data_IF_882107669716
#
_entry.id   IF_882107669716
#
_cell.length_a   1.000
_cell.length_b   1.000
_cell.length_c   1.000
_cell.angle_alpha   90.00
_cell.angle_beta   90.00
_cell.angle_gamma   90.00
#
_symmetry.space_group_name_H-M   'P 1'
#
loop_
_entity.id
_entity.type
_entity.pdbx_description
1 polymer ?
#
# COMPACT_ATOMS: atom_id res chain seq x y z
N UNK A 1 13.23 3.04 36.02
CA UNK A 1 13.62 4.44 36.03
C UNK A 1 13.60 5.02 34.53
N UNK A 2 12.51 5.90 34.25
CA UNK A 2 12.43 6.09 32.55
C UNK A 2 13.11 7.29 32.56
N UNK A 3 14.05 7.18 30.95
CA UNK A 3 14.39 8.70 31.21
C UNK A 3 13.34 9.71 30.83
N UNK A 4 13.98 11.20 30.92
CA UNK A 4 13.01 12.27 31.04
C UNK A 4 12.88 12.68 29.62
N UNK A 5 11.60 13.44 29.25
CA UNK A 5 11.03 13.82 27.40
C UNK A 5 11.91 14.30 26.97
N UNK A 6 12.58 15.08 27.73
CA UNK A 6 13.66 15.61 26.57
C UNK A 6 14.54 15.05 25.44
N UNK A 7 15.03 13.58 26.62
CA UNK A 7 15.80 12.39 25.63
C UNK A 7 14.61 11.72 24.79
N UNK A 8 13.79 11.56 24.94
CA UNK A 8 12.72 10.91 23.92
C UNK A 8 12.35 11.90 22.76
N UNK A 9 12.21 13.00 22.88
CA UNK A 9 12.06 14.24 21.74
C UNK A 9 13.28 14.38 20.72
N UNK A 10 14.77 13.85 21.57
CA UNK A 10 15.77 13.93 20.68
C UNK A 10 15.61 12.84 20.05
N UNK A 11 15.57 11.22 20.41
CA UNK A 11 15.32 10.06 20.43
C UNK A 11 14.46 10.14 18.83
N UNK A 12 13.12 10.75 18.94
CA UNK A 12 11.96 11.07 17.97
C UNK A 12 12.45 12.09 16.88
N UNK A 13 13.69 13.11 17.04
CA UNK A 13 13.91 13.60 15.96
C UNK A 13 14.45 13.22 14.91
N UNK A 14 15.11 12.44 15.86
CA UNK A 14 16.17 10.97 14.92
C UNK A 14 15.48 9.87 13.97
N UNK A 15 13.74 9.70 14.26
CA UNK A 15 13.28 8.87 13.72
C UNK A 15 12.27 9.46 12.94
N UNK A 16 12.67 10.69 12.29
CA UNK A 16 11.70 11.63 11.39
C UNK A 16 12.18 11.63 10.00
N UNK A 17 11.49 11.61 9.11
CA UNK A 17 12.13 11.10 7.25
C UNK A 17 11.96 13.04 7.42
N UNK A 18 13.09 12.99 6.34
CA UNK A 18 13.18 14.63 5.96
C UNK A 18 12.18 14.47 4.75
N UNK A 19 12.09 16.02 4.45
CA UNK A 19 11.09 16.61 3.54
C UNK A 19 9.62 16.62 4.20
N UNK A 20 9.09 16.46 4.87
CA UNK A 20 8.01 16.16 5.25
C UNK A 20 6.40 17.59 5.24
N UNK A 21 6.22 17.46 4.36
CA UNK A 21 5.34 18.83 3.80
C UNK A 21 4.04 18.64 4.70
N UNK A 22 3.54 19.47 6.28
CA UNK A 22 2.50 19.12 6.58
C UNK A 22 1.53 20.81 6.37
N UNK A 23 0.53 20.80 6.18
CA UNK A 23 -0.90 21.95 5.65
C UNK A 23 -2.25 21.24 6.82
N UNK A 24 -3.02 22.70 6.71
CA UNK A 24 -3.82 22.47 7.26
C UNK A 24 -4.87 21.03 6.85
N UNK A 25 -4.98 20.91 5.80
CA UNK A 25 -5.91 19.68 4.44
C UNK A 25 -5.08 18.53 4.45
N UNK A 26 -3.85 18.26 4.37
CA UNK A 26 -2.66 17.28 4.07
C UNK A 26 -1.68 17.31 4.49
N UNK A 27 -0.95 15.84 5.38
CA UNK A 27 0.65 15.64 5.39
C UNK A 27 0.92 14.59 4.09
N UNK A 28 2.56 15.35 3.56
CA UNK A 28 2.91 13.97 2.82
C UNK A 28 4.30 13.94 2.77
N UNK A 29 5.14 13.43 2.04
CA UNK A 29 6.64 12.97 2.42
C UNK A 29 7.11 12.15 1.08
N UNK A 30 7.85 12.73 0.37
CA UNK A 30 8.08 12.60 -1.00
C UNK A 30 8.49 10.66 -0.71
N UNK A 31 8.03 9.98 -1.98
CA UNK A 31 8.66 8.89 -1.75
C UNK A 31 9.89 8.46 -1.61
N UNK A 32 10.72 8.80 -2.00
CA UNK A 32 12.27 8.97 -2.38
C UNK A 32 12.55 9.27 -0.88
N UNK A 33 12.62 10.49 -0.24
CA UNK A 33 12.83 10.84 1.17
C UNK A 33 12.74 9.62 2.04
N UNK A 34 11.07 9.22 2.15
CA UNK A 34 11.06 7.85 2.93
C UNK A 34 11.39 6.35 2.55
N UNK A 35 11.90 6.28 1.49
CA UNK A 35 12.61 5.10 0.98
C UNK A 35 14.42 5.45 1.16
N UNK A 36 14.66 6.65 1.44
CA UNK A 36 16.15 6.89 2.02
C UNK A 36 16.35 6.98 3.39
N UNK A 37 14.66 6.87 3.69
CA UNK A 37 15.09 6.89 5.96
C UNK A 37 15.74 5.64 5.82
N UNK A 38 16.97 6.22 6.48
CA UNK A 38 18.05 5.39 5.94
C UNK A 38 18.16 4.50 7.25
N UNK A 39 17.33 4.80 8.51
CA UNK A 39 17.01 4.00 10.04
C UNK A 39 16.21 2.78 9.62
N UNK A 40 15.29 2.75 9.15
CA UNK A 40 14.25 1.83 8.68
C UNK A 40 15.20 0.53 8.20
N UNK A 41 15.92 0.84 6.94
CA UNK A 41 17.02 0.02 5.90
C UNK A 41 18.27 -0.77 7.34
N UNK A 42 18.60 0.22 8.01
CA UNK A 42 19.41 0.05 8.65
C UNK A 42 19.60 -0.73 9.77
N UNK A 43 18.42 -0.88 10.85
CA UNK A 43 17.54 -1.48 11.67
C UNK A 43 17.92 -3.50 11.40
N UNK A 44 17.15 -3.22 9.77
CA UNK A 44 17.02 -4.21 9.19
C UNK A 44 18.00 -5.21 8.61
N UNK A 45 18.60 -4.62 7.82
CA UNK A 45 20.17 -5.08 7.28
C UNK A 45 21.08 -5.13 8.07
N UNK A 46 20.91 -4.67 9.54
CA UNK A 46 21.72 -4.92 10.81
C UNK A 46 21.34 -6.29 10.99
N UNK A 47 20.08 -6.60 11.40
CA UNK A 47 19.46 -7.97 11.86
C UNK A 47 20.45 -9.33 10.71
N UNK A 48 19.93 -8.14 9.63
CA UNK A 48 21.50 -9.68 8.85
C UNK A 48 22.67 -10.04 8.16
N UNK A 49 23.22 -9.07 9.32
CA UNK A 49 24.88 -9.16 9.45
C UNK A 49 25.60 -10.44 8.60
N UNK A 50 25.28 -11.78 9.25
CA UNK A 50 25.90 -12.69 8.52
C UNK A 50 26.14 -12.58 6.97
N UNK A 51 25.21 -11.95 5.89
CA UNK A 51 24.97 -12.08 4.77
C UNK A 51 25.55 -10.94 4.34
N UNK A 52 26.06 -9.90 4.49
CA UNK A 52 26.12 -8.98 3.85
C UNK A 52 27.82 -8.51 3.76
N UNK A 53 28.45 -9.08 4.08
CA UNK A 53 30.14 -9.10 3.74
C UNK A 53 30.63 -9.35 2.10
N UNK A 54 29.40 -10.19 1.46
CA UNK A 54 29.48 -10.34 -0.72
C UNK A 54 28.86 -9.68 -0.74
N UNK A 55 27.51 -8.72 -0.69
CA UNK A 55 26.62 -8.07 -1.06
C UNK A 55 26.10 -6.88 -1.25
N UNK A 56 26.66 -5.84 -2.57
CA UNK A 56 26.69 -4.36 -2.83
C UNK A 56 25.67 -3.95 -3.26
N UNK A 57 24.56 -5.13 -3.66
CA UNK A 57 22.99 -4.87 -4.29
C UNK A 57 22.30 -5.44 -3.57
N UNK A 58 21.23 -4.57 -3.12
CA UNK A 58 20.20 -5.38 -2.56
C UNK A 58 18.75 -4.95 -3.00
N UNK A 59 17.27 -5.47 -3.73
CA UNK A 59 16.46 -5.52 -3.60
C UNK A 59 15.59 -5.36 -2.63
N UNK A 60 14.52 -4.60 -2.58
CA UNK A 60 13.53 -4.39 -1.65
C UNK A 60 12.09 -4.50 -2.58
N UNK A 61 11.41 -5.47 -1.87
CA UNK A 61 9.84 -5.51 -2.39
C UNK A 61 8.92 -4.28 -1.61
N UNK A 62 8.05 -3.82 -1.59
CA UNK A 62 7.38 -2.43 -0.67
C UNK A 62 6.11 -2.94 -1.47
N UNK A 63 5.05 -3.45 -0.86
CA UNK A 63 3.61 -3.06 -1.27
C UNK A 63 3.18 -1.52 -0.52
N UNK A 64 2.37 -1.16 -1.16
CA UNK A 64 1.84 -0.10 -1.33
C UNK A 64 0.08 -0.24 -2.09
N UNK A 65 -0.41 1.09 -1.46
CA UNK A 65 -1.70 1.48 -2.06
C UNK A 65 -2.15 2.38 -0.81
N UNK A 66 -4.08 2.67 -1.06
CA UNK A 66 -4.79 3.93 -0.85
C UNK A 66 -5.79 3.04 -0.45
N UNK A 67 -6.41 4.05 1.28
CA UNK A 67 -7.55 3.71 1.69
C UNK A 67 -8.51 5.13 2.01
N UNK A 68 -9.81 5.11 2.24
CA UNK A 68 -10.52 6.16 2.88
C UNK A 68 -11.46 5.74 3.86
N UNK A 69 -11.85 6.55 4.27
CA UNK A 69 -12.18 6.14 6.03
C UNK A 69 -13.13 7.65 6.04
N UNK A 70 -14.44 7.70 7.02
CA UNK A 70 -15.10 8.09 6.96
C UNK A 70 -14.81 8.81 9.34
N UNK A 71 -14.91 9.67 9.34
CA UNK A 71 -14.56 10.03 10.39
C UNK A 71 -15.23 11.20 11.36
N UNK A 72 -15.14 11.56 13.04
CA UNK A 72 -15.88 12.43 13.23
C UNK A 72 -15.27 13.93 13.08
N UNK A 73 -15.92 15.20 12.76
CA UNK A 73 -15.07 16.25 12.73
C UNK A 73 -15.09 16.80 13.65
N UNK A 74 -13.32 17.28 13.81
CA UNK A 74 -13.33 18.57 14.95
C UNK A 74 -13.62 19.82 14.73
N UNK A 75 -13.79 20.29 15.86
CA UNK A 75 -14.16 21.98 15.78
C UNK A 75 -12.60 22.85 15.51
N UNK A 76 -12.05 22.33 14.34
CA UNK A 76 -11.09 23.07 13.86
C UNK A 76 -11.51 24.10 12.78
N UNK A 77 -11.09 25.39 12.96
CA UNK A 77 -11.04 26.16 11.93
C UNK A 77 -10.63 25.83 10.92
N UNK A 78 -10.86 26.18 9.46
CA UNK A 78 -9.70 25.98 8.50
C UNK A 78 -9.96 27.05 8.10
N UNK A 79 -8.46 27.36 7.25
CA UNK A 79 -8.26 28.55 6.51
C UNK A 79 -9.09 29.15 5.50
N UNK A 80 -10.08 27.53 4.84
CA UNK A 80 -10.75 27.83 4.03
C UNK A 80 -12.27 27.62 4.14
N UNK A 81 -13.43 27.86 3.69
CA UNK A 81 -14.93 27.76 4.18
C UNK A 81 -14.94 25.99 3.55
N UNK A 82 -14.65 25.67 2.60
CA UNK A 82 -15.03 24.88 1.81
C UNK A 82 -14.02 22.92 2.32
N UNK A 83 -12.84 23.47 3.25
CA UNK A 83 -12.01 22.21 4.16
C UNK A 83 -13.15 21.83 4.78
N UNK A 84 -12.98 19.98 5.01
CA UNK A 84 -13.91 19.53 6.01
C UNK A 84 -12.98 18.41 6.61
N UNK A 85 -12.94 18.02 7.90
CA UNK A 85 -12.12 16.73 8.05
C UNK A 85 -12.77 16.04 7.95
N UNK A 86 -14.08 15.30 7.88
CA UNK A 86 -15.04 14.44 7.89
C UNK A 86 -14.99 12.92 7.18
N UNK A 87 -13.79 13.55 6.12
CA UNK A 87 -13.23 12.22 5.54
C UNK A 87 -11.91 12.24 5.47
N UNK A 88 -10.89 10.87 5.87
CA UNK A 88 -9.80 10.68 5.63
C UNK A 88 -9.24 10.05 4.42
N UNK A 89 -8.83 10.80 3.59
CA UNK A 89 -7.91 9.49 2.57
C UNK A 89 -6.41 9.68 2.93
N UNK A 90 -6.14 8.35 2.70
CA UNK A 90 -4.36 8.12 3.07
C UNK A 90 -3.56 7.21 2.15
N UNK A 91 -2.53 7.54 1.38
CA UNK A 91 -1.73 6.80 0.78
C UNK A 91 -0.65 5.49 1.82
N UNK A 92 -0.13 4.60 1.79
CA UNK A 92 0.71 4.04 2.62
C UNK A 92 1.63 3.02 1.81
N UNK A 93 2.69 2.63 2.37
CA UNK A 93 3.16 1.35 2.02
C UNK A 93 3.77 0.56 2.93
N UNK A 94 4.35 -0.69 2.74
CA UNK A 94 4.61 -2.12 3.77
C UNK A 94 5.62 -2.39 3.09
N UNK A 95 7.28 -2.37 3.41
CA UNK A 95 8.11 -3.32 2.92
C UNK A 95 7.88 -4.75 3.51
N UNK A 96 8.38 -6.05 2.39
CA UNK A 96 7.76 -6.97 2.94
C UNK A 96 9.29 -7.79 2.70
N UNK A 97 10.07 -7.40 2.23
CA UNK A 97 11.26 -8.61 1.78
C UNK A 97 12.28 -7.59 1.51
N UNK A 98 13.83 -7.61 2.21
CA UNK A 98 14.71 -7.44 1.30
C UNK A 98 15.43 -9.09 0.95
N UNK A 99 16.05 -8.79 -0.48
CA UNK A 99 16.47 -10.34 -1.44
C UNK A 99 18.06 -9.65 -1.85
N UNK A 100 18.67 -10.38 -2.24
CA UNK A 100 19.75 -10.16 -2.82
C UNK A 100 19.99 -11.31 -4.28
N UNK A 101 20.19 -11.28 -4.89
CA UNK A 101 20.36 -12.35 -6.37
C UNK A 101 21.87 -12.30 -6.75
N UNK A 102 22.06 -13.23 -6.47
CA UNK A 102 23.57 -14.18 -6.88
C UNK A 102 23.90 -14.03 -8.27
N UNK A 103 25.22 -14.17 -8.41
CA UNK A 103 25.14 -14.54 -10.06
C UNK A 103 24.45 -15.55 -11.08
N UNK A 104 24.32 -16.28 -9.95
CA UNK A 104 24.30 -17.42 -10.34
C UNK A 104 22.17 -17.30 -10.47
N UNK A 105 21.70 -16.07 -10.29
CA UNK A 105 20.31 -15.65 -10.35
C UNK A 105 19.50 -16.43 -8.91
N UNK A 106 20.38 -16.99 -8.12
CA UNK A 106 19.92 -17.46 -7.07
C UNK A 106 19.52 -16.24 -5.92
N UNK A 107 17.77 -16.21 -5.72
CA UNK A 107 17.06 -15.44 -4.87
C UNK A 107 17.57 -15.56 -3.06
N UNK A 108 18.56 -14.89 -2.68
CA UNK A 108 19.17 -14.64 -1.10
C UNK A 108 17.96 -14.41 -0.32
N UNK A 109 17.02 -14.07 0.46
CA UNK A 109 16.41 -13.59 1.47
C UNK A 109 17.39 -13.49 2.64
N UNK A 110 17.42 -11.83 2.84
CA UNK A 110 18.24 -11.00 3.06
C UNK A 110 17.30 -10.94 4.94
N UNK A 111 16.25 -10.45 4.42
CA UNK A 111 14.87 -10.16 6.02
C UNK A 111 13.30 -10.20 4.85
N UNK A 112 13.26 -11.08 6.05
CA UNK A 112 11.41 -10.84 5.71
C UNK A 112 10.73 -10.08 7.07
N UNK A 113 9.61 -9.37 6.30
CA UNK A 113 8.47 -9.04 7.51
C UNK A 113 8.04 -9.80 8.04
N UNK A 114 8.39 -9.98 9.22
CA UNK A 114 7.22 -11.16 10.48
C UNK A 114 6.11 -11.19 10.56
N UNK A 115 5.51 -10.19 10.23
CA UNK A 115 4.10 -9.27 10.63
C UNK A 115 3.24 -8.60 9.18
N UNK A 116 3.02 -8.95 8.19
CA UNK A 116 2.94 -8.11 6.81
C UNK A 116 1.79 -7.20 6.99
N UNK A 117 0.69 -7.81 8.06
CA UNK A 117 -0.82 -7.24 8.04
C UNK A 117 -0.66 -6.36 9.00
N UNK A 118 0.40 -6.14 10.07
CA UNK A 118 0.84 -5.82 10.98
C UNK A 118 0.71 -3.87 10.44
N UNK A 119 0.23 -3.23 11.69
CA UNK A 119 0.36 -1.48 11.48
C UNK A 119 1.70 -1.54 11.71
N UNK A 120 2.27 -2.07 12.59
CA UNK A 120 3.71 -1.27 13.49
C UNK A 120 4.66 -1.27 11.77
N UNK A 121 4.43 -2.21 10.49
CA UNK A 121 5.18 -1.58 9.37
C UNK A 121 4.48 -0.69 8.20
N UNK A 122 3.73 -0.18 8.58
CA UNK A 122 2.93 0.67 8.05
C UNK A 122 3.35 2.03 7.92
N UNK A 123 3.65 2.29 6.70
CA UNK A 123 4.59 3.98 6.84
C UNK A 123 3.76 4.46 5.46
N UNK A 124 3.28 5.77 6.12
CA UNK A 124 2.30 7.11 5.75
C UNK A 124 3.25 7.70 4.50
N UNK A 125 2.84 7.67 3.05
CA UNK A 125 3.40 8.37 2.28
C UNK A 125 2.49 9.25 1.98
N UNK A 126 1.11 9.93 2.33
CA UNK A 126 0.52 10.99 2.43
C UNK A 126 -1.03 10.77 3.12
N UNK A 127 -1.61 11.58 3.80
CA UNK A 127 -3.14 11.39 4.36
C UNK A 127 -3.59 12.91 3.89
N UNK A 128 -4.94 12.83 3.51
CA UNK A 128 -5.47 14.02 3.13
C UNK A 128 -6.87 14.41 4.01
N UNK A 129 -7.79 15.67 4.42
CA UNK A 129 -8.87 15.93 5.02
C UNK A 129 -9.93 15.56 3.41
N UNK A 130 -10.16 14.71 2.86
CA UNK A 130 -10.89 14.49 1.77
C UNK A 130 -11.92 13.28 1.80
N UNK A 131 -12.32 13.41 1.17
CA UNK A 131 -13.99 11.86 0.46
C UNK A 131 -12.77 11.12 -0.59
N UNK A 132 -13.32 9.97 -0.32
CA UNK A 132 -12.58 8.69 -1.18
C UNK A 132 -13.62 9.42 -2.72
N UNK A 133 -13.21 9.49 -3.41
CA UNK A 133 -13.80 9.78 -4.84
C UNK A 133 -12.69 9.26 -5.82
N UNK A 134 -13.86 9.10 -7.06
CA UNK A 134 -12.96 8.21 -8.31
C UNK A 134 -11.60 9.28 -8.80
N UNK A 135 -11.82 10.63 -8.66
CA UNK A 135 -11.34 11.54 -9.29
C UNK A 135 -9.43 11.49 -8.07
N UNK A 136 -9.99 11.94 -6.96
CA UNK A 136 -8.77 11.58 -5.94
C UNK A 136 -8.02 10.12 -5.92
N UNK A 137 -8.71 9.13 -6.08
CA UNK A 137 -8.00 8.14 -6.38
C UNK A 137 -7.03 8.04 -7.23
N UNK A 138 -7.79 8.27 -8.67
CA UNK A 138 -7.28 8.82 -9.93
C UNK A 138 -5.65 9.44 -9.92
N UNK A 139 -5.87 10.37 -9.21
CA UNK A 139 -4.90 11.81 -8.91
C UNK A 139 -4.23 11.44 -8.02
N UNK A 140 -4.45 10.61 -7.19
CA UNK A 140 -3.00 10.11 -6.36
C UNK A 140 -2.29 9.32 -6.41
N UNK A 141 -2.91 7.75 -7.71
CA UNK A 141 -2.65 6.77 -7.62
C UNK A 141 -1.23 6.60 -8.93
N UNK A 142 -1.75 7.87 -9.71
CA UNK A 142 -1.19 8.45 -10.99
C UNK A 142 -0.13 9.16 -10.49
N UNK A 143 -0.26 10.20 -9.65
CA UNK A 143 0.87 10.38 -9.27
C UNK A 143 2.02 9.95 -8.16
N UNK A 144 1.31 8.67 -7.33
CA UNK A 144 2.14 8.03 -6.92
C UNK A 144 2.94 7.29 -7.68
N UNK A 145 2.37 6.57 -8.95
CA UNK A 145 3.26 5.72 -9.88
C UNK A 145 4.28 6.56 -10.64
N UNK A 146 4.29 7.83 -11.14
CA UNK A 146 5.24 8.72 -11.37
C UNK A 146 6.38 8.96 -10.48
N UNK A 147 6.26 8.82 -9.28
CA UNK A 147 7.35 8.45 -8.36
C UNK A 147 8.08 7.23 -8.04
N UNK A 148 6.97 6.52 -8.34
CA UNK A 148 7.61 5.14 -8.20
C UNK A 148 8.67 5.24 -9.17
N UNK A 149 8.44 5.69 -10.46
CA UNK A 149 9.12 5.14 -11.66
C UNK A 149 10.24 6.43 -11.71
N UNK A 150 10.22 6.99 -10.99
CA UNK A 150 11.47 8.23 -10.76
C UNK A 150 12.37 7.73 -9.55
N UNK A 151 12.19 6.37 -8.84
CA UNK A 151 13.00 6.24 -8.00
C UNK A 151 13.65 5.60 -8.08
N UNK A 152 14.90 6.76 -7.43
CA UNK A 152 16.38 5.96 -7.52
C UNK A 152 16.77 4.63 -6.45
N UNK A 153 17.67 3.85 -6.26
CA UNK A 153 18.33 3.19 -5.25
C UNK A 153 18.96 3.70 -4.67
N UNK A 154 18.77 3.59 -3.41
CA UNK A 154 18.91 3.90 -1.89
C UNK A 154 20.58 3.42 -1.56
N UNK A 155 21.77 4.59 -1.28
CA UNK A 155 22.75 4.09 -1.01
C UNK A 155 22.40 4.47 0.95
N UNK A 156 23.41 3.06 1.65
CA UNK A 156 23.62 3.03 2.85
C UNK A 156 24.97 2.50 3.09
N UNK A 157 25.94 3.70 4.32
CA UNK A 157 27.34 2.95 4.50
C UNK A 157 26.87 2.30 5.45
N UNK A 158 27.42 0.96 5.85
CA UNK A 158 27.21 -0.16 6.94
C UNK A 158 28.93 -1.03 7.03
N UNK A 159 29.54 -0.31 8.16
CA UNK A 159 30.64 -0.73 8.25
C UNK A 159 32.13 -0.50 7.11
N UNK A 160 32.00 0.75 6.81
CA UNK A 160 32.53 1.38 5.59
C UNK A 160 32.44 0.57 4.14
N UNK A 161 31.44 -0.50 3.75
CA UNK A 161 31.02 -0.51 2.66
C UNK A 161 29.48 0.15 2.32
N UNK A 162 29.51 0.76 0.83
CA UNK A 162 28.44 1.06 0.85
C UNK A 162 27.08 -0.51 -0.07
N UNK A 163 26.39 -0.23 0.25
CA UNK A 163 25.24 -1.29 -0.22
C UNK A 163 24.29 -0.23 -0.89
N UNK A 164 23.82 -0.25 -2.09
CA UNK A 164 22.82 0.02 -3.28
C UNK A 164 21.47 -0.68 -2.65
N UNK A 165 20.38 -0.22 -2.16
CA UNK A 165 18.97 -1.68 -2.14
C UNK A 165 18.31 -0.56 -3.43
N UNK A 166 17.61 -1.15 -4.04
CA UNK A 166 17.34 -0.65 -5.34
C UNK A 166 15.28 -1.21 -4.99
N UNK A 167 14.44 -0.35 -4.89
CA UNK A 167 13.14 -0.41 -4.52
C UNK A 167 12.43 -1.33 -5.45
N UNK A 168 11.32 -1.89 -5.72
CA UNK A 168 10.61 -2.54 -6.29
C UNK A 168 9.11 -2.44 -5.37
N UNK A 169 8.02 -2.20 -6.26
CA UNK A 169 6.38 -0.90 -5.38
C UNK A 169 5.40 -1.58 -6.18
N UNK A 170 5.39 -2.60 -5.45
CA UNK A 170 3.60 -3.20 -5.91
C UNK A 170 1.99 -2.47 -5.26
N UNK A 171 1.77 -2.48 -6.31
CA UNK A 171 0.29 -1.30 -6.09
C UNK A 171 -0.81 -2.66 -5.69
N UNK A 172 -0.79 -2.81 -4.32
CA UNK A 172 -2.14 -4.20 -3.79
C UNK A 172 -2.44 -3.65 -2.61
N UNK A 173 -2.24 -2.73 -2.02
CA UNK A 173 -2.56 -3.04 -0.27
C UNK A 173 -4.51 -1.37 -0.90
N UNK A 174 -5.06 -2.05 -1.78
CA UNK A 174 -6.37 -1.74 -2.26
C UNK A 174 -7.25 -2.58 -2.31
N UNK A 175 -8.87 -1.54 -1.95
CA UNK A 175 -10.20 -2.58 -2.09
C UNK A 175 -11.10 -2.86 -3.42
N UNK A 176 -11.78 -3.83 -3.22
CA UNK A 176 -12.21 -3.72 -4.92
C UNK A 176 -12.87 -2.33 -5.27
N UNK A 177 -13.27 -1.69 -4.74
CA UNK A 177 -13.56 -0.17 -4.88
C UNK A 177 -12.30 0.55 -5.93
N UNK A 178 -11.78 0.64 -5.45
CA UNK A 178 -10.08 1.44 -5.77
C UNK A 178 -9.80 0.69 -6.93
N UNK A 179 -10.10 -0.85 -6.91
CA UNK A 179 -9.18 -1.60 -8.34
C UNK A 179 -10.11 -1.21 -9.80
N UNK A 180 -11.38 -1.28 -9.15
CA UNK A 180 -12.39 -0.97 -9.81
C UNK A 180 -12.06 0.44 -10.78
N UNK A 181 -11.63 1.55 -9.81
CA UNK A 181 -11.49 2.81 -10.05
C UNK A 181 -10.28 2.88 -10.94
N UNK A 182 -9.45 2.25 -10.34
CA UNK A 182 -7.97 2.26 -11.44
C UNK A 182 -8.10 1.35 -12.72
N UNK A 183 -9.21 0.48 -12.83
CA UNK A 183 -9.30 -0.39 -13.89
C UNK A 183 -10.22 0.28 -15.26
N UNK A 184 -10.69 1.53 -14.46
CA UNK A 184 -11.43 2.33 -15.29
C UNK A 184 -13.13 1.51 -15.67
N UNK A 185 -12.78 0.45 -14.70
CA UNK A 185 -15.01 0.04 -14.40
C UNK A 185 -15.92 1.03 -13.68
N UNK A 186 -16.72 1.23 -14.09
CA UNK A 186 -18.07 2.63 -13.49
C UNK A 186 -18.31 1.62 -12.96
N UNK A 187 -19.10 0.45 -12.96
CA UNK A 187 -19.87 -0.23 -11.68
C UNK A 187 -18.58 -0.88 -10.36
N UNK A 188 -18.97 -0.62 -9.35
CA UNK A 188 -18.29 -1.85 -8.29
C UNK A 188 -18.82 -3.21 -8.39
N UNK A 189 -20.00 -3.33 -8.96
CA UNK A 189 -20.04 -5.11 -9.62
C UNK A 189 -19.28 -5.58 -10.75
N UNK A 190 -18.94 -5.03 -11.54
CA UNK A 190 -18.15 -5.41 -12.19
C UNK A 190 -16.86 -5.86 -12.04
N UNK A 191 -16.32 -7.08 -12.43
CA UNK A 191 -15.17 -7.86 -12.23
C UNK A 191 -14.38 -7.01 -12.78
N UNK A 192 -13.38 -6.10 -11.65
CA UNK A 192 -11.82 -5.88 -11.98
C UNK A 192 -10.91 -6.31 -13.46
N UNK A 193 -11.06 -7.55 -13.32
CA UNK A 193 -10.19 -7.88 -14.03
C UNK A 193 -10.33 -7.96 -15.56
N UNK A 194 -11.44 -8.14 -16.20
CA UNK A 194 -11.68 -8.61 -17.14
C UNK A 194 -13.35 -7.48 -17.24
N UNK A 195 -13.81 -6.48 -16.79
CA UNK A 195 -14.86 -6.05 -16.80
C UNK A 195 -16.09 -6.71 -16.95
N UNK A 196 -16.53 -7.98 -17.03
CA UNK A 196 -17.60 -9.04 -16.68
C UNK A 196 -18.31 -8.36 -15.75
N UNK A 197 -19.74 -8.50 -16.63
CA UNK A 197 -20.91 -7.99 -15.04
C UNK A 197 -21.48 -9.19 -14.63
N UNK A 198 -22.18 -8.91 -13.48
CA UNK A 198 -22.54 -9.94 -12.82
C UNK A 198 -23.86 -11.19 -13.73
N UNK A 199 -24.23 -10.75 -14.46
CA UNK A 199 -25.19 -11.41 -15.15
C UNK A 199 -23.84 -12.14 -16.15
N UNK A 200 -22.54 -12.08 -16.57
CA UNK A 200 -21.57 -12.45 -17.68
C UNK A 200 -20.94 -13.83 -16.55
N UNK A 201 -21.04 -13.73 -15.32
CA UNK A 201 -19.93 -14.27 -14.34
C UNK A 201 -20.77 -15.87 -14.84
N UNK A 202 -21.95 -16.52 -14.71
CA UNK A 202 -21.99 -17.47 -14.67
C UNK A 202 -21.78 -18.14 -15.80
N UNK A 203 -21.23 -17.64 -17.05
CA UNK A 203 -21.00 -18.18 -17.96
C UNK A 203 -19.72 -18.28 -18.84
N UNK A 204 -18.88 -19.49 -18.58
CA UNK A 204 -17.52 -19.70 -18.63
C UNK A 204 -17.12 -19.69 -19.72
N UNK A 205 -18.09 -19.45 -21.09
CA UNK A 205 -17.12 -19.14 -22.31
C UNK A 205 -17.34 -17.62 -22.66
N UNK A 206 -18.25 -16.86 -22.02
CA UNK A 206 -18.23 -15.31 -21.96
C UNK A 206 -16.54 -15.09 -21.40
N UNK A 207 -16.75 -15.65 -20.05
CA UNK A 207 -15.34 -15.28 -19.48
C UNK A 207 -14.22 -15.55 -19.84
N UNK A 208 -14.16 -16.93 -20.44
CA UNK A 208 -12.97 -17.16 -21.77
C UNK A 208 -12.68 -16.27 -22.68
N UNK A 209 -13.33 -15.72 -23.02
CA UNK A 209 -13.58 -14.87 -24.47
C UNK A 209 -13.07 -13.73 -23.97
N UNK A 210 -13.22 -13.16 -22.72
CA UNK A 210 -12.87 -11.22 -22.67
C UNK A 210 -11.13 -11.10 -21.99
N UNK A 211 -10.94 -10.42 -22.58
CA UNK A 211 -9.52 -10.23 -22.21
C UNK A 211 -9.55 -9.60 -20.73
N UNK A 212 -7.82 -9.63 -20.02
CA UNK A 212 -7.65 -9.33 -19.39
C UNK A 212 -7.68 -7.50 -19.19
N UNK A 213 -7.95 -7.07 -18.27
CA UNK A 213 -7.42 -5.49 -18.49
C UNK A 213 -6.42 -5.31 -18.10
N UNK A 214 -5.48 -4.59 -18.53
CA UNK A 214 -4.26 -4.24 -18.22
C UNK A 214 -4.21 -3.58 -16.73
N UNK A 215 -3.98 -4.43 -16.21
CA UNK A 215 -3.82 -3.97 -14.72
C UNK A 215 -2.14 -3.38 -14.57
N UNK A 216 -2.04 -2.17 -14.18
CA UNK A 216 -0.64 -1.22 -14.37
C UNK A 216 0.42 -1.98 -13.66
N UNK A 217 0.62 -2.59 -12.75
CA UNK A 217 1.15 -4.37 -12.33
C UNK A 217 1.42 -5.23 -13.83
N UNK A 218 2.13 -5.30 -14.08
CA UNK A 218 2.66 -6.64 -14.78
C UNK A 218 2.47 -7.90 -13.83
N UNK A 219 2.36 -7.76 -13.08
CA UNK A 219 1.81 -8.66 -11.37
C UNK A 219 0.87 -9.23 -11.71
N UNK A 220 -0.07 -9.84 -12.30
CA UNK A 220 -0.88 -11.10 -12.14
C UNK A 220 -2.09 -10.40 -10.87
N UNK A 221 -3.25 -11.17 -11.09
CA UNK A 221 -4.15 -10.61 -10.29
C UNK A 221 -4.43 -10.95 -8.99
N UNK A 222 -4.05 -9.85 -8.15
CA UNK A 222 -4.21 -9.37 -6.95
C UNK A 222 -5.61 -9.77 -6.05
N UNK A 223 -4.93 -10.82 -5.29
CA UNK A 223 -6.22 -11.76 -4.69
C UNK A 223 -6.54 -10.77 -2.96
N UNK A 224 -7.55 -10.27 -2.62
CA UNK A 224 -7.70 -9.58 -1.77
C UNK A 224 -8.31 -10.63 -0.64
N UNK A 225 -7.74 -11.35 0.57
CA UNK A 225 -8.50 -12.27 1.09
C UNK A 225 -9.02 -11.70 2.08
N UNK A 226 -9.02 -10.45 2.85
CA UNK A 226 -9.96 -10.09 3.60
C UNK A 226 -11.26 -9.21 2.95
N UNK A 227 -11.20 -8.59 1.92
CA UNK A 227 -12.59 -8.68 1.39
C UNK A 227 -13.20 -8.78 0.57
N UNK A 228 -12.35 -10.55 0.23
CA UNK A 228 -13.13 -11.92 -0.35
C UNK A 228 -13.92 -12.35 0.49
N UNK A 229 -13.04 -12.82 1.96
CA UNK A 229 -13.75 -13.25 2.74
C UNK A 229 -14.65 -12.73 3.62
N UNK A 230 -14.92 -11.25 3.49
CA UNK A 230 -16.17 -10.88 3.69
C UNK A 230 -17.28 -10.72 2.98
N UNK A 231 -17.06 -10.87 2.14
CA UNK A 231 -18.01 -11.52 0.25
C UNK A 231 -18.60 -12.53 0.30
N UNK A 232 -17.51 -13.26 0.71
CA UNK A 232 -18.64 -14.69 0.85
C UNK A 232 -19.11 -14.78 2.01
N UNK A 233 -18.96 -14.68 3.24
CA UNK A 233 -20.11 -14.29 4.30
C UNK A 233 -20.84 -13.71 3.95
N UNK A 234 -20.91 -12.85 3.57
CA UNK A 234 -22.46 -12.28 2.44
C UNK A 234 -23.27 -12.85 1.89
N UNK A 235 -22.53 -13.23 1.25
CA UNK A 235 -23.24 -14.27 0.13
C UNK A 235 -23.78 -15.57 0.61
N UNK A 236 -23.16 -15.86 1.53
CA UNK A 236 -23.47 -17.33 2.07
C UNK A 236 -24.85 -16.66 2.86
N UNK A 237 -24.72 -15.88 3.75
CA UNK A 237 -25.76 -15.13 4.76
C UNK A 237 -27.09 -15.21 3.65
N UNK A 238 -26.94 -14.48 2.66
CA UNK A 238 -28.01 -14.28 1.63
C UNK A 238 -28.81 -15.02 0.95
N UNK A 239 -27.66 -16.10 0.42
CA UNK A 239 -28.34 -17.90 0.42
C UNK A 239 -28.88 -18.21 1.55
N UNK A 240 -28.75 -18.28 2.57
CA UNK A 240 -29.45 -19.12 3.75
C UNK A 240 -30.80 -18.43 3.46
N UNK A 241 -30.79 -16.95 3.70
CA UNK A 241 -31.97 -16.42 3.67
C UNK A 241 -33.11 -16.55 2.46
N UNK A 242 -32.31 -16.34 1.80
CA UNK A 242 -33.07 -16.55 0.96
C UNK A 242 -33.83 -18.46 0.79
N UNK A 243 -33.24 -19.17 0.86
CA UNK A 243 -33.09 -20.74 0.76
C UNK A 243 -34.63 -21.00 1.55
N UNK A 244 -33.80 -20.08 2.99
CA UNK A 244 -35.22 -19.63 4.28
C UNK A 244 -36.60 -19.47 4.22
N UNK A 245 -36.42 -18.52 3.19
CA UNK A 245 -37.57 -17.95 2.31
C UNK A 245 -37.84 -18.42 1.47
N UNK A 246 -37.56 -19.33 0.42
CA UNK A 246 -38.36 -20.20 -0.21
C UNK A 246 -38.82 -21.52 0.43
N UNK A 247 -38.17 -22.25 1.44
CA UNK A 247 -38.94 -23.59 2.79
C UNK A 247 -39.81 -22.79 3.25
N UNK A 248 -40.34 -21.62 3.35
CA UNK A 248 -41.33 -21.27 4.51
C UNK A 248 -42.80 -20.59 3.32
N UNK A 249 -42.74 -20.81 2.53
CA UNK A 249 -43.77 -20.67 1.17
C UNK A 249 -44.14 -22.01 0.44
#
# INVERSE_FOLDING_TARGET
MYPAYHKIKVAKQLCYPSDVNVTETFAEIKLQSLMDHTKHYYAIVQSARRCLKILRTLNIIVKWGCDGVEQSRYKQKFSSENCSDESLFSLSMVPIQIYSVSDQKIKKIVWQNPSPYSTRYFRLIKFMFAKETLNIIKTEVKRTREQVKSLLPTKISLNDMEVSVKPTLIFCMIDGKICNAVAGCESTQSYYLCGAKPSEMNDERIIMQKTVISFPSKTVGIFFPWACHLSTLGLDFLNAYYIFHIVLK
#
